data_IF_203869646579
#
_entry.id   IF_203869646579
#
_cell.length_a   1.000
_cell.length_b   1.000
_cell.length_c   1.000
_cell.angle_alpha   90.00
_cell.angle_beta   90.00
_cell.angle_gamma   90.00
#
_symmetry.space_group_name_H-M   'P 1'
#
loop_
_entity.id
_entity.type
_entity.pdbx_description
1 polymer ?
#
# COMPACT_ATOMS: atom_id res chain seq x y z
N UNK A 1 12.82 17.52 7.16
CA UNK A 1 13.35 16.72 5.64
C UNK A 1 14.43 15.90 5.80
N UNK A 2 14.55 15.56 6.86
CA UNK A 2 15.58 14.57 7.45
C UNK A 2 15.16 12.91 7.15
N UNK A 3 13.69 12.88 7.03
CA UNK A 3 12.75 11.54 6.55
C UNK A 3 13.17 11.40 5.46
N UNK A 4 13.24 11.99 4.28
CA UNK A 4 13.87 12.04 2.86
C UNK A 4 15.09 11.64 2.51
N UNK A 5 15.87 11.62 3.73
CA UNK A 5 17.37 11.26 3.53
C UNK A 5 17.79 9.93 3.50
N UNK A 6 18.29 9.36 2.22
CA UNK A 6 18.79 7.58 2.14
C UNK A 6 19.45 6.78 3.40
N UNK A 7 19.53 7.32 4.33
CA UNK A 7 19.47 6.26 5.50
C UNK A 7 18.48 5.78 6.11
N UNK A 8 18.28 4.38 6.24
CA UNK A 8 17.56 3.78 6.96
C UNK A 8 16.88 4.46 8.75
N UNK A 9 15.52 4.67 8.18
CA UNK A 9 14.95 5.00 9.89
C UNK A 9 15.89 4.74 10.82
N UNK A 10 15.46 5.40 12.23
CA UNK A 10 15.94 5.20 12.86
C UNK A 10 14.61 4.05 13.61
N UNK A 11 14.36 2.89 14.83
CA UNK A 11 13.05 2.79 15.30
C UNK A 11 12.52 3.99 15.89
N UNK A 12 12.77 4.87 16.06
CA UNK A 12 12.00 6.06 16.86
C UNK A 12 11.36 6.85 15.50
N UNK A 13 12.10 7.17 14.07
CA UNK A 13 11.58 7.40 13.13
C UNK A 13 10.71 6.77 12.30
N UNK A 14 10.67 5.77 12.28
CA UNK A 14 9.89 4.07 12.00
C UNK A 14 8.51 4.26 12.71
N UNK A 15 8.83 4.32 13.98
CA UNK A 15 7.29 4.60 14.43
C UNK A 15 6.82 5.89 14.62
N UNK A 16 7.20 6.80 14.17
CA UNK A 16 6.51 8.06 13.87
C UNK A 16 6.10 8.27 12.49
N UNK A 17 6.86 6.98 11.86
CA UNK A 17 6.36 7.06 9.89
C UNK A 17 5.11 6.63 10.13
N UNK A 18 4.89 5.24 10.84
CA UNK A 18 3.68 4.22 11.19
C UNK A 18 2.26 4.97 11.44
N UNK A 19 2.59 6.26 12.33
CA UNK A 19 1.60 7.36 12.81
C UNK A 19 0.87 7.77 11.96
N UNK A 20 1.32 8.13 10.42
CA UNK A 20 0.88 8.38 9.12
C UNK A 20 -0.38 7.32 8.92
N UNK A 21 -0.61 6.79 9.03
CA UNK A 21 -2.22 6.07 8.95
C UNK A 21 -3.12 5.80 9.84
N UNK A 22 -2.57 6.52 11.39
CA UNK A 22 -4.06 6.33 12.27
C UNK A 22 -4.00 7.68 12.38
N UNK A 23 -3.51 9.11 11.99
CA UNK A 23 -3.35 10.42 11.78
C UNK A 23 -4.32 10.65 10.89
N UNK A 24 -3.87 10.06 9.61
CA UNK A 24 -5.01 10.38 8.58
C UNK A 24 -5.91 9.65 7.94
N UNK A 25 -6.63 8.69 9.05
CA UNK A 25 -7.69 8.28 9.22
C UNK A 25 -8.47 9.55 10.27
N UNK A 26 -8.04 10.01 11.07
CA UNK A 26 -8.41 10.34 12.15
C UNK A 26 -9.22 11.83 11.35
N UNK A 27 -7.87 12.31 10.85
CA UNK A 27 -8.12 13.47 10.08
C UNK A 27 -9.68 13.83 8.91
N UNK A 28 -9.48 12.49 8.32
CA UNK A 28 -11.13 12.55 7.70
C UNK A 28 -11.87 11.97 8.42
N UNK A 29 -12.50 11.17 9.36
CA UNK A 29 -13.18 11.47 10.35
C UNK A 29 -13.80 12.71 11.35
N UNK A 30 -12.86 13.05 11.55
CA UNK A 30 -13.20 14.58 12.09
C UNK A 30 -13.56 15.77 11.17
N UNK A 31 -12.87 16.10 10.19
CA UNK A 31 -13.34 16.74 9.13
C UNK A 31 -14.99 16.34 8.07
N UNK A 32 -15.28 15.11 8.18
CA UNK A 32 -16.40 14.93 7.30
C UNK A 32 -17.61 15.48 7.77
N UNK A 33 -18.69 15.98 6.56
CA UNK A 33 -19.57 15.94 6.57
C UNK A 33 -20.50 15.24 6.31
N UNK A 34 -22.26 14.83 7.11
CA UNK A 34 -22.87 13.89 7.01
C UNK A 34 -23.60 13.54 5.31
N UNK A 35 -23.23 14.09 4.38
CA UNK A 35 -23.54 13.76 3.06
C UNK A 35 -22.07 13.00 2.53
N UNK A 36 -20.84 13.08 3.11
CA UNK A 36 -19.75 12.22 2.62
C UNK A 36 -19.88 10.62 3.22
N UNK A 37 -20.49 10.28 4.30
CA UNK A 37 -19.90 9.92 5.25
C UNK A 37 -19.37 8.10 4.81
N UNK A 38 -20.23 7.84 3.36
CA UNK A 38 -19.47 6.35 3.15
C UNK A 38 -18.36 6.57 2.26
N UNK A 39 -18.13 7.88 1.94
CA UNK A 39 -16.75 7.98 1.12
C UNK A 39 -15.70 8.28 1.60
N UNK A 40 -15.89 8.84 2.95
CA UNK A 40 -15.18 9.13 3.96
C UNK A 40 -14.46 8.24 5.05
N UNK A 41 -15.41 7.19 5.03
CA UNK A 41 -15.67 5.77 6.10
C UNK A 41 -14.33 5.59 5.29
N UNK A 42 -14.78 4.90 3.56
CA UNK A 42 -13.91 4.23 2.47
C UNK A 42 -12.56 4.57 3.03
N UNK A 43 -12.33 6.02 2.62
CA UNK A 43 -11.12 6.65 2.38
C UNK A 43 -10.12 6.29 3.57
N UNK A 44 -10.79 6.55 4.95
CA UNK A 44 -10.22 6.81 6.00
C UNK A 44 -9.66 5.13 6.36
N UNK A 45 -10.87 4.31 5.85
CA UNK A 45 -10.40 2.96 6.33
C UNK A 45 -9.29 1.94 5.36
N UNK A 46 -8.96 2.94 3.85
CA UNK A 46 -7.67 3.03 3.23
C UNK A 46 -6.50 3.14 4.09
N UNK A 47 -7.14 4.71 4.86
CA UNK A 47 -6.04 5.46 5.10
C UNK A 47 -5.04 4.94 6.26
N UNK A 48 -5.98 3.98 7.75
CA UNK A 48 -5.42 3.05 8.25
C UNK A 48 -5.28 2.39 8.11
N UNK A 49 -5.42 1.18 7.11
CA UNK A 49 -5.28 -0.56 6.57
C UNK A 49 -4.16 -0.66 5.52
N UNK A 50 -3.75 0.42 4.45
CA UNK A 50 -3.07 0.48 3.49
C UNK A 50 -1.73 -0.33 3.53
N UNK A 51 -0.91 -0.62 5.22
CA UNK A 51 -0.11 -0.97 5.21
C UNK A 51 0.15 -2.60 6.36
N UNK A 52 -1.52 -2.64 6.39
CA UNK A 52 -1.73 -4.23 7.03
C UNK A 52 -1.15 -4.92 5.92
N UNK A 53 -0.81 -6.08 6.33
CA UNK A 53 -0.22 -7.74 5.46
C UNK A 53 -1.30 -8.53 6.03
N UNK A 54 -1.67 -9.34 5.03
CA UNK A 54 -2.24 -10.61 4.62
C UNK A 54 -2.16 -11.45 5.52
N UNK A 55 -0.85 -11.97 6.20
CA UNK A 55 -0.20 -12.55 7.22
C UNK A 55 -0.35 -11.88 8.50
N UNK A 56 -1.00 -11.10 8.77
CA UNK A 56 -0.86 -10.10 9.94
C UNK A 56 0.57 -9.57 10.33
N UNK A 57 1.31 -9.31 9.62
CA UNK A 57 2.50 -9.08 9.79
C UNK A 57 2.75 -7.22 9.76
N UNK A 58 1.40 -6.36 9.24
CA UNK A 58 1.11 -5.65 9.01
C UNK A 58 1.06 -4.55 10.13
N UNK A 59 0.88 -2.94 10.04
CA UNK A 59 0.09 -1.98 10.95
C UNK A 59 -0.99 -1.61 10.59
N UNK A 60 -1.76 -0.55 11.48
CA UNK A 60 -1.38 -0.47 13.02
C UNK A 60 -1.90 -1.73 13.19
N UNK A 61 -2.51 -2.20 13.06
CA UNK A 61 -3.66 -2.83 14.22
C UNK A 61 -3.66 -4.40 14.03
N UNK A 62 -2.38 -4.94 13.16
CA UNK A 62 -2.48 -6.65 12.66
C UNK A 62 -3.64 -7.51 12.51
N UNK A 63 -4.17 -7.17 11.42
CA UNK A 63 -5.53 -7.24 10.50
C UNK A 63 -4.52 -8.59 10.31
N UNK A 64 -5.88 -9.90 10.08
CA UNK A 64 -5.17 -10.81 9.19
C UNK A 64 -6.29 -11.08 8.58
N UNK A 65 -5.34 -11.49 6.95
CA UNK A 65 -6.80 -11.88 6.32
C UNK A 65 -8.11 -11.28 5.49
N UNK A 66 -9.29 -11.70 5.73
CA UNK A 66 -9.87 -10.45 5.43
C UNK A 66 -11.20 -9.44 6.17
N UNK A 67 -9.61 -9.71 7.21
CA UNK A 67 -10.54 -8.48 8.48
C UNK A 67 -9.89 -7.37 7.82
N UNK A 68 -8.90 -7.63 6.75
CA UNK A 68 -8.67 -6.41 5.87
C UNK A 68 -9.18 -5.60 5.11
N UNK A 69 -10.09 -4.60 5.27
CA UNK A 69 -11.25 -3.84 4.10
C UNK A 69 -10.38 -4.25 2.50
N UNK A 70 -11.30 -4.66 1.79
CA UNK A 70 -10.73 -5.09 -0.02
C UNK A 70 -9.99 -4.01 -0.21
N UNK A 71 -10.57 -2.44 -0.56
CA UNK A 71 -10.13 -1.54 -0.83
C UNK A 71 -8.56 -0.84 0.25
N UNK A 72 -8.68 -1.22 1.44
CA UNK A 72 -6.82 -1.39 1.91
C UNK A 72 -6.17 -2.07 1.61
N UNK A 73 -6.41 -3.58 0.77
CA UNK A 73 -5.65 -4.66 0.62
C UNK A 73 -5.35 -4.26 -1.34
N UNK A 74 -6.00 -3.62 -1.89
CA UNK A 74 -5.88 -2.99 -3.14
C UNK A 74 -4.66 -1.87 -3.03
N UNK A 75 -4.92 -1.34 -2.14
CA UNK A 75 -4.06 0.19 -2.18
C UNK A 75 -2.74 -0.13 -1.67
N UNK A 76 -2.77 -1.51 -0.94
CA UNK A 76 -1.24 -1.92 0.14
C UNK A 76 -0.81 -2.27 -1.23
N UNK A 77 -0.91 -3.57 -2.27
CA UNK A 77 -0.39 -4.14 -3.03
C UNK A 77 -0.34 -2.82 -4.39
N UNK A 78 -0.97 -2.08 -4.32
CA UNK A 78 -0.26 -0.58 -5.39
C UNK A 78 0.87 -0.04 -5.07
N UNK A 79 0.79 0.14 -3.75
CA UNK A 79 2.05 0.99 -2.64
C UNK A 79 3.17 0.16 -2.89
N UNK A 80 3.33 -1.57 -2.43
CA UNK A 80 4.40 -1.95 -2.31
C UNK A 80 4.65 -2.49 -4.14
N UNK A 81 3.78 -2.35 -4.85
CA UNK A 81 4.23 -2.27 -6.20
C UNK A 81 4.76 -1.32 -7.18
N UNK A 82 4.42 0.03 -6.34
CA UNK A 82 5.04 1.24 -6.95
C UNK A 82 6.16 1.46 -5.80
N UNK A 83 6.27 1.45 -4.69
CA UNK A 83 7.79 1.26 -3.71
C UNK A 83 8.63 0.38 -5.01
N UNK A 84 8.28 -1.31 -5.17
CA UNK A 84 9.65 -2.00 -5.62
C UNK A 84 9.87 -0.89 -6.89
N UNK A 85 8.87 -0.26 -8.05
CA UNK A 85 9.00 0.36 -9.53
C UNK A 85 10.00 1.62 -9.19
N UNK A 86 9.34 2.43 -8.07
CA UNK A 86 10.10 4.03 -7.98
C UNK A 86 11.44 3.74 -7.17
N UNK A 87 12.18 2.68 -6.68
CA UNK A 87 13.25 2.25 -6.10
C UNK A 87 13.26 3.30 -5.08
N UNK A 88 12.31 3.37 -4.13
CA UNK A 88 12.60 4.05 -2.82
C UNK A 88 13.50 3.08 -2.39
N UNK A 89 13.67 2.14 -1.94
CA UNK A 89 14.88 1.23 -1.33
C UNK A 89 15.75 0.81 -1.94
N UNK A 90 16.48 1.65 -2.98
CA UNK A 90 17.54 1.44 -3.27
C UNK A 90 17.17 1.87 -5.45
N UNK A 91 17.68 0.73 -6.16
CA UNK A 91 17.62 0.35 -8.06
C UNK A 91 16.04 -0.28 -7.72
N UNK A 92 15.10 0.90 -8.84
CA UNK A 92 14.56 0.22 -9.28
C UNK A 92 13.76 -0.78 -10.05
N UNK A 93 13.47 -1.20 -9.69
CA UNK A 93 12.92 -2.97 -10.31
C UNK A 93 12.32 -2.96 -11.74
N UNK A 94 12.53 -3.53 -12.62
CA UNK A 94 11.78 -3.52 -14.18
C UNK A 94 10.04 -4.24 -13.46
N UNK A 95 9.00 -3.61 -14.33
CA UNK A 95 7.76 -4.18 -13.95
C UNK A 95 7.67 -5.61 -13.89
N UNK A 96 7.94 -6.63 -15.11
CA UNK A 96 8.18 -7.83 -14.54
C UNK A 96 8.82 -8.25 -12.71
N UNK A 97 10.18 -8.00 -12.99
CA UNK A 97 10.86 -8.34 -11.76
C UNK A 97 10.01 -7.98 -10.41
N UNK A 98 8.79 -7.08 -10.74
CA UNK A 98 8.47 -6.58 -9.31
C UNK A 98 6.86 -7.44 -9.45
N UNK A 99 6.18 -7.52 -10.11
CA UNK A 99 5.25 -8.77 -10.33
C UNK A 99 5.77 -9.49 -9.39
N UNK A 100 6.76 -11.03 -10.13
CA UNK A 100 7.33 -11.57 -10.17
C UNK A 100 7.66 -11.40 -8.36
N UNK A 101 8.39 -10.80 -7.63
CA UNK A 101 8.62 -10.58 -6.36
C UNK A 101 7.38 -10.75 -5.45
N UNK A 102 6.23 -9.82 -5.79
CA UNK A 102 4.74 -9.90 -4.98
C UNK A 102 4.50 -11.15 -5.20
N UNK A 103 4.40 -11.77 -6.07
CA UNK A 103 3.94 -13.11 -6.61
C UNK A 103 4.43 -13.96 -6.25
N UNK A 104 5.84 -14.07 -4.93
CA UNK A 104 6.49 -15.29 -4.91
C UNK A 104 7.15 -14.58 -3.24
N UNK A 105 8.27 -13.23 -3.36
CA UNK A 105 9.38 -13.55 -1.83
C UNK A 105 8.43 -12.46 -1.06
N UNK A 106 6.79 -12.13 -1.58
CA UNK A 106 5.71 -11.07 -0.35
C UNK A 106 4.74 -11.63 -0.45
N UNK A 107 4.53 -12.86 -1.46
CA UNK A 107 3.13 -13.69 -1.13
C UNK A 107 2.27 -14.02 0.10
N UNK A 108 2.74 -14.07 0.80
CA UNK A 108 2.18 -14.10 2.33
C UNK A 108 1.68 -12.75 2.71
N UNK A 109 2.01 -11.32 2.10
CA UNK A 109 2.05 -10.25 2.86
C UNK A 109 0.53 -9.77 2.00
N UNK A 110 0.05 -10.55 0.97
CA UNK A 110 -1.15 -9.99 0.27
C UNK A 110 -1.98 -11.14 -0.27
N UNK A 111 -3.27 -10.47 -0.42
CA UNK A 111 -4.55 -11.90 -0.87
C UNK A 111 -4.23 -12.17 -2.17
N UNK A 112 -3.88 -13.30 -2.33
CA UNK A 112 -3.90 -14.46 -3.62
C UNK A 112 -5.05 -14.54 -4.45
N UNK A 113 -6.66 -14.06 -4.11
CA UNK A 113 -7.04 -13.31 -5.18
C UNK A 113 -6.14 -12.15 -6.02
N UNK A 114 -5.63 -11.11 -4.72
CA UNK A 114 -5.29 -9.90 -5.68
C UNK A 114 -4.04 -10.13 -6.70
N UNK A 115 -3.00 -11.38 -5.88
CA UNK A 115 -2.19 -11.57 -6.38
C UNK A 115 -2.40 -12.45 -8.08
N UNK A 116 -3.12 -12.95 -7.66
CA UNK A 116 -4.03 -13.49 -9.05
C UNK A 116 -4.50 -12.50 -10.15
N UNK A 117 -5.27 -12.07 -9.55
CA UNK A 117 -5.30 -10.56 -10.56
C UNK A 117 -4.22 -9.42 -11.23
N UNK A 118 -3.35 -9.66 -10.45
CA UNK A 118 -2.18 -8.63 -10.84
C UNK A 118 -1.29 -9.60 -12.15
N UNK A 119 -1.45 -10.76 -11.92
CA UNK A 119 -0.87 -11.40 -12.81
C UNK A 119 -1.64 -11.24 -14.19
N UNK A 120 -2.99 -11.54 -14.04
CA UNK A 120 -3.55 -11.73 -15.24
C UNK A 120 -3.80 -10.08 -15.80
N UNK A 121 -3.63 -9.04 -15.29
CA UNK A 121 -3.14 -7.74 -15.64
C UNK A 121 -1.63 -6.60 -15.80
N UNK A 122 -0.93 -7.99 -15.41
CA UNK A 122 0.38 -7.03 -15.41
C UNK A 122 0.76 -6.67 -16.40
N UNK A 123 0.77 -7.32 -17.71
CA UNK A 123 0.85 -6.78 -19.14
C UNK A 123 0.38 -5.70 -19.28
N UNK A 124 -1.17 -5.30 -19.14
CA UNK A 124 -1.55 -4.28 -19.46
C UNK A 124 -1.34 -2.72 -18.87
N UNK A 125 -1.04 -3.24 -17.44
CA UNK A 125 -0.57 -2.39 -16.06
C UNK A 125 0.93 -1.77 -16.72
N UNK A 126 1.71 -2.56 -17.66
CA UNK A 126 2.85 -2.23 -17.92
C UNK A 126 2.66 -1.28 -19.09
N UNK A 127 1.78 -1.77 -20.23
CA UNK A 127 1.31 -0.52 -21.15
C UNK A 127 0.85 0.66 -20.57
N UNK A 128 0.21 0.62 -19.68
CA UNK A 128 -0.76 1.96 -19.26
C UNK A 128 0.29 3.05 -18.60
N UNK A 129 1.50 2.42 -17.77
CA UNK A 129 2.71 3.12 -17.45
C UNK A 129 3.49 3.91 -18.37
N UNK A 130 3.83 2.74 -19.85
CA UNK A 130 4.69 3.39 -20.38
C UNK A 130 3.85 4.78 -21.72
N UNK A 131 1.99 4.79 -21.13
CA UNK A 131 1.64 5.61 -22.23
C UNK A 131 1.93 6.66 -21.87
N UNK A 132 2.21 7.95 -22.81
CA UNK A 132 3.02 8.91 -22.62
C UNK A 132 1.28 10.30 -22.02
N UNK A 133 1.64 10.52 -20.92
CA UNK A 133 0.70 11.45 -20.50
C UNK A 133 0.31 12.61 -21.80
N UNK A 134 -0.74 12.76 -21.58
CA UNK A 134 -1.44 13.39 -22.59
C UNK A 134 -1.68 15.10 -22.23
#
# INVERSE_FOLDING_TARGET
NRLLCNTAPTAEEETLLRQHTTLGAQMLEENSTRQEAAFVQTAAQICRWHHERYDGSGYPDGLVGEQIPLEAQVVGLADAYDALTGGENGRPYPHKAAVYLLCTAQSSQFSPLLLECLQEIGDRLAEALRAPEK
#
